data_IF_538967676488
#
_entry.id   IF_538967676488
#
_cell.length_a   1.000
_cell.length_b   1.000
_cell.length_c   1.000
_cell.angle_alpha   90.00
_cell.angle_beta   90.00
_cell.angle_gamma   90.00
#
_symmetry.space_group_name_H-M   'P 1'
#
loop_
_entity.id
_entity.type
_entity.pdbx_description
1 polymer ?
#
# COMPACT_ATOMS: atom_id res chain seq x y z
N UNK A 1 -17.54 -13.73 34.07
CA UNK A 1 -17.83 -13.66 32.84
C UNK A 1 -16.27 -13.97 32.28
N UNK A 2 -16.48 -15.03 31.58
CA UNK A 2 -15.36 -16.16 31.50
C UNK A 2 -15.47 -15.84 29.78
N UNK A 3 -14.22 -14.61 29.11
CA UNK A 3 -14.03 -14.69 28.20
C UNK A 3 -13.65 -16.02 27.43
N UNK A 4 -14.27 -16.84 26.56
CA UNK A 4 -14.07 -17.97 25.96
C UNK A 4 -13.05 -17.41 24.64
N UNK A 5 -11.94 -17.71 24.84
CA UNK A 5 -11.04 -17.80 23.55
C UNK A 5 -10.57 -18.79 22.87
N UNK A 6 -11.89 -18.81 21.53
CA UNK A 6 -11.61 -20.01 20.36
C UNK A 6 -10.36 -19.68 19.87
N UNK A 7 -9.57 -21.05 20.21
CA UNK A 7 -8.50 -21.03 19.25
C UNK A 7 -8.59 -21.81 18.05
N UNK A 8 -8.89 -21.26 16.53
CA UNK A 8 -8.82 -21.70 15.53
C UNK A 8 -7.82 -21.98 15.04
N UNK A 9 -7.37 -23.62 14.91
CA UNK A 9 -6.74 -24.56 14.10
C UNK A 9 -6.96 -24.56 12.79
N UNK A 10 -8.12 -24.26 12.25
CA UNK A 10 -8.53 -24.49 10.58
C UNK A 10 -8.03 -23.20 10.11
N UNK A 11 -8.01 -22.29 11.16
CA UNK A 11 -7.70 -20.96 10.20
C UNK A 11 -5.96 -20.71 9.97
N UNK A 12 -5.94 -20.09 8.45
CA UNK A 12 -4.59 -20.00 7.93
C UNK A 12 -3.92 -19.12 8.69
N UNK A 13 -2.43 -19.53 9.13
CA UNK A 13 -1.83 -18.70 9.95
C UNK A 13 -1.33 -17.23 9.16
N UNK A 14 -1.34 -17.70 7.86
CA UNK A 14 -1.77 -15.99 7.40
C UNK A 14 -2.93 -16.29 6.34
N UNK A 15 -3.87 -14.86 6.56
CA UNK A 15 -4.91 -15.09 5.36
C UNK A 15 -4.35 -14.46 4.54
N UNK A 16 -4.43 -15.09 2.98
CA UNK A 16 -4.32 -14.50 1.74
C UNK A 16 -5.03 -13.65 1.19
N UNK A 17 -6.34 -13.76 1.65
CA UNK A 17 -7.23 -12.81 1.67
C UNK A 17 -7.75 -11.55 2.81
N UNK A 18 -6.59 -10.80 2.13
CA UNK A 18 -6.23 -9.42 3.13
C UNK A 18 -7.37 -8.77 2.44
N UNK A 19 -8.10 -8.96 1.13
CA UNK A 19 -8.77 -8.02 0.87
C UNK A 19 -10.14 -7.39 0.96
N UNK A 20 -10.56 -8.66 2.35
CA UNK A 20 -12.05 -8.52 2.50
C UNK A 20 -12.25 -8.21 4.01
N UNK A 21 -12.09 -7.31 4.22
CA UNK A 21 -12.76 -6.83 5.75
C UNK A 21 -11.77 -6.63 6.68
N UNK A 22 -12.46 -5.72 7.85
CA UNK A 22 -12.23 -5.32 8.89
C UNK A 22 -11.29 -6.58 9.99
N UNK A 23 -11.33 -7.40 9.55
CA UNK A 23 -11.18 -9.16 9.94
C UNK A 23 -9.47 -9.03 9.82
N UNK A 24 -8.51 -8.62 9.67
CA UNK A 24 -6.78 -8.29 9.82
C UNK A 24 -6.50 -7.76 11.59
N UNK A 25 -4.94 -8.66 11.51
CA UNK A 25 -4.75 -8.26 12.63
C UNK A 25 -4.58 -6.60 13.16
N UNK A 26 -4.90 -5.76 13.71
CA UNK A 26 -4.75 -4.23 14.29
C UNK A 26 -4.10 -3.79 14.02
N UNK A 27 -2.49 -3.95 13.74
CA UNK A 27 -1.30 -3.98 13.02
C UNK A 27 -1.52 -3.24 11.33
N UNK A 28 -1.80 -4.69 11.29
CA UNK A 28 -2.01 -5.27 9.37
C UNK A 28 -2.63 -3.75 8.51
N UNK A 29 -4.02 -3.68 9.49
CA UNK A 29 -4.72 -2.30 9.27
C UNK A 29 -4.89 -1.21 9.55
N UNK A 30 -4.07 -0.70 9.84
CA UNK A 30 -2.97 0.85 10.24
C UNK A 30 -1.80 0.89 9.13
N UNK A 31 -1.18 -0.12 8.87
CA UNK A 31 0.11 -0.45 8.35
C UNK A 31 -0.51 -0.44 6.45
N UNK A 32 -1.83 -0.73 6.76
CA UNK A 32 -2.56 -0.54 4.57
C UNK A 32 -2.99 0.57 4.25
N UNK A 33 -3.55 1.46 5.63
CA UNK A 33 -4.03 2.67 6.01
C UNK A 33 -2.89 3.56 5.18
N UNK A 34 -1.56 3.62 6.03
CA UNK A 34 -0.15 3.96 5.94
C UNK A 34 0.36 3.70 4.66
N UNK A 35 0.38 2.16 3.92
CA UNK A 35 0.39 2.22 2.97
C UNK A 35 0.05 3.00 1.23
N UNK A 36 -1.79 2.60 1.67
CA UNK A 36 -2.21 3.75 0.58
C UNK A 36 -1.89 5.18 0.29
N UNK A 37 -1.73 5.43 1.61
CA UNK A 37 -1.21 6.77 1.58
C UNK A 37 -0.05 7.12 0.91
N UNK A 38 1.00 6.56 1.59
CA UNK A 38 2.40 6.58 0.83
C UNK A 38 2.35 6.62 -0.69
N UNK A 39 1.79 5.74 -1.28
CA UNK A 39 1.46 5.23 -2.43
C UNK A 39 0.77 6.65 -3.45
N UNK A 40 -0.57 7.03 -2.85
CA UNK A 40 -0.96 8.19 -3.01
C UNK A 40 -0.15 9.28 -3.72
N UNK A 41 0.43 9.38 -2.18
CA UNK A 41 1.73 10.64 -2.76
C UNK A 41 2.47 10.49 -3.86
N UNK A 42 3.21 9.23 -3.88
CA UNK A 42 4.39 8.74 -4.78
C UNK A 42 3.76 8.99 -5.91
N UNK A 43 2.46 8.58 -6.26
CA UNK A 43 1.61 8.96 -7.19
C UNK A 43 1.51 10.38 -7.87
N UNK A 44 1.34 10.91 -6.94
CA UNK A 44 0.69 13.12 -7.06
C UNK A 44 2.59 13.23 -7.28
N UNK A 45 3.42 12.94 -6.85
CA UNK A 45 4.82 13.66 -7.36
C UNK A 45 4.75 13.12 -8.66
N UNK A 46 4.71 12.08 -9.15
CA UNK A 46 5.04 11.37 -9.70
C UNK A 46 4.26 12.05 -11.70
N UNK A 47 3.04 12.32 -11.00
CA UNK A 47 2.26 13.19 -11.69
C UNK A 47 2.48 14.92 -12.02
N UNK A 48 3.05 15.45 -10.67
CA UNK A 48 3.31 16.82 -11.02
C UNK A 48 5.26 16.88 -11.72
N UNK A 49 5.93 15.84 -11.61
CA UNK A 49 7.25 15.63 -12.22
C UNK A 49 6.59 15.39 -14.02
N UNK A 50 5.63 14.90 -14.21
CA UNK A 50 4.99 14.75 -15.61
C UNK A 50 4.60 16.21 -16.59
N UNK A 51 3.97 16.86 -15.65
CA UNK A 51 3.55 18.32 -15.76
C UNK A 51 4.96 19.21 -15.50
N UNK A 52 5.61 19.12 -14.69
CA UNK A 52 6.69 20.12 -14.75
C UNK A 52 8.03 19.39 -16.50
N UNK A 53 8.14 18.73 -16.49
CA UNK A 53 8.38 18.23 -17.89
C UNK A 53 7.23 18.52 -18.90
N UNK A 54 6.21 18.89 -19.02
CA UNK A 54 5.65 19.63 -20.14
C UNK A 54 5.67 20.23 -20.09
N UNK A 55 6.36 21.68 -18.85
CA UNK A 55 6.02 22.89 -19.44
C UNK A 55 7.05 23.64 -19.34
N UNK A 56 6.60 24.09 -21.25
CA UNK A 56 7.93 24.68 -21.64
C UNK A 56 8.23 26.05 -21.21
N UNK A 57 7.37 26.70 -20.06
CA UNK A 57 7.36 27.73 -19.17
C UNK A 57 8.56 27.88 -18.25
N UNK A 58 8.95 26.47 -17.68
CA UNK A 58 10.18 26.56 -17.18
C UNK A 58 11.07 26.30 -17.32
N UNK A 59 12.29 26.57 -17.25
CA UNK A 59 13.39 26.62 -18.00
C UNK A 59 14.05 25.36 -17.49
N UNK A 60 13.60 24.79 -16.22
CA UNK A 60 14.54 23.84 -15.87
C UNK A 60 13.82 22.16 -16.32
N UNK A 61 12.07 22.32 -17.11
CA UNK A 61 11.91 21.11 -17.42
C UNK A 61 12.88 20.30 -18.01
N UNK A 62 14.16 20.60 -18.69
CA UNK A 62 14.86 19.65 -19.20
C UNK A 62 15.59 18.70 -18.37
N UNK A 63 15.84 19.30 -17.02
CA UNK A 63 16.40 18.31 -15.92
C UNK A 63 16.01 17.41 -15.33
N UNK A 64 16.42 16.21 -15.42
CA UNK A 64 15.58 15.26 -14.68
C UNK A 64 16.12 15.09 -12.99
N UNK A 65 15.03 14.68 -12.30
CA UNK A 65 15.41 14.37 -10.91
C UNK A 65 14.81 12.97 -11.05
N UNK A 66 15.84 12.29 -10.52
CA UNK A 66 15.90 11.00 -9.89
C UNK A 66 14.90 10.78 -8.71
N UNK A 67 13.61 10.54 -8.83
CA UNK A 67 12.80 10.01 -7.09
C UNK A 67 13.05 9.06 -6.99
N UNK A 68 13.90 8.39 -5.98
CA UNK A 68 13.99 7.17 -5.11
C UNK A 68 13.05 6.86 -4.51
N UNK A 69 12.04 6.30 -4.83
CA UNK A 69 10.61 6.24 -4.02
C UNK A 69 10.47 4.85 -3.72
N UNK A 70 10.79 5.02 -2.55
CA UNK A 70 10.91 3.38 -1.27
C UNK A 70 9.51 3.21 -0.25
N UNK A 71 9.16 2.47 -0.08
CA UNK A 71 8.02 1.94 1.20
C UNK A 71 8.81 0.94 2.18
N UNK A 72 9.21 1.41 3.37
CA UNK A 72 9.49 -0.07 4.04
C UNK A 72 8.34 0.03 5.11
N UNK A 73 8.67 -1.62 5.29
CA UNK A 73 7.51 -2.04 6.40
C UNK A 73 8.78 -2.95 7.17
N UNK A 74 8.50 -2.51 8.25
CA UNK A 74 9.07 -2.99 9.78
C UNK A 74 8.18 -3.37 10.72
N UNK A 75 8.49 -4.45 11.27
CA UNK A 75 7.51 -5.29 12.44
C UNK A 75 8.32 -6.47 13.33
N UNK A 76 8.30 -6.86 14.26
CA UNK A 76 9.04 -8.22 14.37
C UNK A 76 8.54 -9.44 13.58
N UNK A 77 9.43 -10.28 14.03
CA UNK A 77 9.76 -11.41 13.62
C UNK A 77 8.24 -12.08 13.63
N UNK A 78 8.00 -13.12 12.31
CA UNK A 78 7.22 -13.82 12.53
C UNK A 78 5.39 -12.95 11.66
N UNK A 79 5.26 -11.66 12.34
CA UNK A 79 4.15 -10.95 12.02
C UNK A 79 4.11 -11.21 10.27
N UNK A 80 4.16 -11.78 9.51
CA UNK A 80 3.59 -11.82 8.17
C UNK A 80 3.91 -10.77 7.29
N UNK A 81 5.00 -9.92 7.82
CA UNK A 81 5.44 -8.82 6.60
C UNK A 81 5.34 -8.90 5.11
N UNK A 82 5.85 -10.57 4.88
CA UNK A 82 6.18 -10.98 3.83
C UNK A 82 4.44 -11.06 3.09
N UNK A 83 3.48 -11.53 3.60
CA UNK A 83 2.56 -11.99 3.21
C UNK A 83 1.64 -10.63 2.97
N UNK A 84 1.58 -9.40 3.92
CA UNK A 84 1.36 -7.86 3.87
C UNK A 84 1.44 -7.85 2.44
N UNK A 85 2.92 -7.62 2.10
CA UNK A 85 3.64 -6.98 0.72
C UNK A 85 2.89 -7.97 -0.57
N UNK A 86 3.05 -8.87 -0.36
CA UNK A 86 2.33 -9.86 -1.37
C UNK A 86 0.66 -9.52 -1.94
N UNK A 87 0.32 -8.95 -0.56
CA UNK A 87 -0.84 -8.32 -0.94
C UNK A 87 -1.48 -6.63 -1.18
N UNK A 88 0.06 -6.68 -1.04
CA UNK A 88 -0.08 -4.64 -1.36
C UNK A 88 -0.75 -4.69 -2.68
N UNK A 89 -1.18 -5.04 -3.92
CA UNK A 89 -1.83 -4.72 -5.01
C UNK A 89 -3.34 -5.13 -4.50
N UNK A 90 -3.42 -6.01 -4.14
CA UNK A 90 -5.26 -5.84 -4.06
C UNK A 90 -5.61 -4.91 -2.57
N UNK A 91 -4.85 -4.38 -1.28
CA UNK A 91 -4.91 -3.72 -0.73
C UNK A 91 -5.11 -2.02 -1.43
N UNK A 92 -4.22 -1.88 -2.30
CA UNK A 92 -4.12 -0.31 -3.80
C UNK A 92 -5.90 -0.53 -4.07
N UNK A 93 -5.64 -1.58 -4.63
CA UNK A 93 -7.31 -1.78 -5.40
C UNK A 93 -8.24 -1.34 -4.56
N UNK A 94 -8.66 -2.14 -3.37
CA UNK A 94 -9.54 -2.13 -2.27
C UNK A 94 -9.74 -0.57 -1.86
N UNK A 95 -8.48 -0.30 -1.82
CA UNK A 95 -8.22 1.50 -0.83
C UNK A 95 -8.65 2.60 -1.63
N UNK A 96 -8.35 2.08 -3.47
CA UNK A 96 -8.49 3.27 -4.11
C UNK A 96 -10.35 3.47 -4.52
N UNK A 97 -10.36 3.90 -4.28
CA UNK A 97 -12.08 4.29 -4.80
C UNK A 97 -12.27 4.38 -6.37
N UNK A 98 -11.37 4.77 -6.69
CA UNK A 98 -10.64 5.49 -8.18
C UNK A 98 -10.28 3.97 -8.76
N UNK A 99 -11.74 2.94 -9.40
CA UNK A 99 -11.33 1.97 -10.84
C UNK A 99 -10.33 2.58 -11.59
N UNK A 100 -8.95 2.87 -11.68
CA UNK A 100 -8.07 3.41 -12.31
C UNK A 100 -7.40 2.09 -13.56
N UNK A 101 -8.23 1.99 -14.79
CA UNK A 101 -8.20 0.91 -16.02
C UNK A 101 -6.47 1.03 -16.22
N UNK A 102 -5.71 0.35 -15.50
CA UNK A 102 -4.09 0.61 -15.62
C UNK A 102 -4.00 0.25 -17.24
N UNK A 103 -3.70 1.15 -18.09
CA UNK A 103 -3.17 1.05 -19.12
C UNK A 103 -1.95 1.28 -19.37
N UNK A 104 -0.88 0.59 -20.00
CA UNK A 104 0.31 0.82 -19.82
C UNK A 104 0.70 1.67 -20.95
#
# INVERSE_FOLDING_TARGET
MTTNYILDISKEEYRDDYADGENGELWQIYAKQQLISDLESILSDAKKYKQFRRSNSNPNHKKTWLSHNAILVSSPRGTGKTVFLRNSKSMWEAGSTKKMNFIF
#
